data_IF_002372857939
#
_entry.id   IF_002372857939
#
_cell.length_a   1.000
_cell.length_b   1.000
_cell.length_c   1.000
_cell.angle_alpha   90.00
_cell.angle_beta   90.00
_cell.angle_gamma   90.00
#
_symmetry.space_group_name_H-M   'P 1'
#
loop_
_entity.id
_entity.type
_entity.pdbx_description
1 polymer ?
#
# COMPACT_ATOMS: atom_id res chain seq x y z
N UNK A 1 -20.28 12.96 16.52
CA UNK A 1 -18.69 13.19 15.63
C UNK A 1 -18.77 11.31 14.89
N UNK A 2 -18.92 11.56 13.66
CA UNK A 2 -19.55 10.37 13.06
C UNK A 2 -17.70 9.59 12.91
N UNK A 3 -17.79 8.18 13.33
CA UNK A 3 -16.62 7.25 13.70
C UNK A 3 -15.67 7.15 12.23
N UNK A 4 -16.16 7.57 11.29
CA UNK A 4 -15.31 7.72 9.45
C UNK A 4 -14.66 8.97 10.11
N UNK A 5 -14.77 10.08 10.39
CA UNK A 5 -14.43 11.16 10.88
C UNK A 5 -12.37 11.50 11.22
N UNK A 6 -12.69 10.29 12.22
CA UNK A 6 -11.78 9.87 12.85
C UNK A 6 -10.88 8.57 12.75
N UNK A 7 -11.63 7.19 12.61
CA UNK A 7 -10.96 6.40 11.95
C UNK A 7 -10.46 6.29 10.62
N UNK A 8 -10.92 6.82 9.57
CA UNK A 8 -10.85 6.67 8.15
C UNK A 8 -9.30 7.53 8.04
N UNK A 9 -9.14 8.57 8.41
CA UNK A 9 -7.46 9.13 8.91
C UNK A 9 -6.66 8.26 9.41
N UNK A 10 -6.87 7.51 10.35
CA UNK A 10 -5.91 6.84 11.13
C UNK A 10 -5.19 6.00 10.42
N UNK A 11 -6.73 4.92 9.69
CA UNK A 11 -6.16 3.96 9.07
C UNK A 11 -5.53 4.19 7.58
N UNK A 12 -5.52 5.47 6.76
CA UNK A 12 -5.01 6.17 6.08
C UNK A 12 -3.33 6.00 6.39
N UNK A 13 -3.19 6.74 7.69
CA UNK A 13 -1.84 7.17 8.27
C UNK A 13 -0.92 5.81 8.75
N UNK A 14 -2.10 4.78 9.12
CA UNK A 14 -0.85 3.82 8.95
C UNK A 14 -0.95 2.73 7.68
N UNK A 15 -1.53 2.92 6.64
CA UNK A 15 -1.44 2.10 5.15
C UNK A 15 -0.40 2.77 4.91
N UNK A 16 -0.15 4.26 4.65
CA UNK A 16 1.01 5.20 4.36
C UNK A 16 2.26 4.24 5.31
N UNK A 17 2.42 4.55 6.67
CA UNK A 17 3.89 3.86 7.20
C UNK A 17 3.46 2.36 6.59
N UNK A 18 3.15 1.52 6.40
CA UNK A 18 3.54 0.00 6.16
C UNK A 18 3.42 -0.03 4.65
N UNK A 19 3.28 0.90 3.44
CA UNK A 19 3.61 1.48 2.41
C UNK A 19 5.00 1.91 2.47
N UNK A 20 5.43 2.53 2.90
CA UNK A 20 6.62 3.20 3.36
C UNK A 20 8.16 1.76 3.88
N UNK A 21 7.34 1.22 4.82
CA UNK A 21 8.56 0.16 5.34
C UNK A 21 8.44 -0.83 4.29
N UNK A 22 7.10 -1.25 4.07
CA UNK A 22 7.50 -2.43 2.63
C UNK A 22 7.79 -2.21 1.19
N UNK A 23 7.76 -0.74 1.11
CA UNK A 23 8.48 -0.53 -0.21
C UNK A 23 10.26 -0.19 0.32
N UNK A 24 10.38 0.63 0.87
CA UNK A 24 11.74 0.63 1.55
C UNK A 24 12.48 -0.15 1.65
N UNK A 25 12.28 -0.75 2.86
CA UNK A 25 12.79 -2.24 2.84
C UNK A 25 13.12 -3.39 2.33
N UNK A 26 11.99 -3.44 1.43
CA UNK A 26 11.96 -4.20 0.27
C UNK A 26 12.71 -3.42 -1.16
N UNK A 27 12.74 -2.46 -1.66
CA UNK A 27 13.98 -1.44 -2.45
C UNK A 27 15.55 -2.00 -1.70
N UNK A 28 15.65 -1.79 -0.91
CA UNK A 28 16.92 -1.94 0.35
C UNK A 28 17.45 -3.60 -0.01
N UNK A 29 16.56 -4.14 0.01
CA UNK A 29 16.63 -5.68 0.11
C UNK A 29 16.96 -6.08 -1.33
N UNK A 30 16.53 -5.33 -2.22
CA UNK A 30 16.78 -5.37 -3.65
C UNK A 30 18.02 -5.01 -3.73
N UNK A 31 19.11 -3.71 -3.64
CA UNK A 31 20.00 -3.09 -3.49
C UNK A 31 20.99 -4.00 -3.14
N UNK A 32 21.25 -4.03 -1.61
CA UNK A 32 22.24 -4.55 -1.01
C UNK A 32 22.00 -5.71 -0.66
N UNK A 33 21.23 -6.43 -1.15
CA UNK A 33 21.29 -8.41 -1.22
C UNK A 33 22.83 -8.76 -0.83
N UNK A 34 23.44 -8.83 -2.14
CA UNK A 34 24.82 -9.56 -1.55
C UNK A 34 25.76 -8.52 -0.55
N UNK A 35 25.42 -7.55 -0.06
CA UNK A 35 26.01 -6.83 1.00
C UNK A 35 25.78 -7.17 2.77
N UNK A 36 24.24 -7.75 2.59
CA UNK A 36 23.57 -8.02 4.01
C UNK A 36 24.51 -9.25 4.99
N UNK A 37 24.44 -8.87 5.99
CA UNK A 37 24.80 -9.97 6.88
C UNK A 37 23.67 -11.13 7.14
N UNK A 38 23.34 -12.80 7.36
CA UNK A 38 22.30 -13.38 7.30
C UNK A 38 21.36 -12.98 8.41
N UNK A 39 21.63 -12.75 9.60
CA UNK A 39 20.78 -11.51 10.32
C UNK A 39 19.91 -10.31 10.06
N UNK A 40 20.49 -9.63 9.36
CA UNK A 40 20.02 -8.35 9.04
C UNK A 40 19.09 -8.70 7.61
N UNK A 41 19.46 -9.27 7.04
CA UNK A 41 18.63 -10.17 5.63
C UNK A 41 17.44 -10.52 6.50
N UNK A 42 17.65 -11.50 7.40
CA UNK A 42 16.43 -11.71 8.11
C UNK A 42 15.42 -11.12 8.88
N UNK A 43 16.03 -9.94 9.03
CA UNK A 43 15.41 -8.86 9.67
C UNK A 43 14.51 -8.25 9.03
N UNK A 44 15.29 -7.90 7.95
CA UNK A 44 14.78 -7.29 6.69
C UNK A 44 13.28 -7.76 5.92
N UNK A 45 13.70 -9.08 5.79
CA UNK A 45 12.83 -9.96 5.51
C UNK A 45 11.99 -10.37 6.24
N UNK A 46 11.80 -10.61 7.70
CA UNK A 46 10.20 -10.50 8.35
C UNK A 46 9.84 -9.15 8.69
N UNK A 47 10.24 -7.97 8.57
CA UNK A 47 9.76 -6.38 8.47
C UNK A 47 8.60 -6.12 7.37
N UNK A 48 9.39 -7.00 5.99
CA UNK A 48 8.74 -6.59 4.95
C UNK A 48 7.17 -7.45 5.07
N UNK A 49 7.48 -8.80 5.15
CA UNK A 49 6.76 -9.37 5.40
C UNK A 49 5.57 -9.48 6.36
N UNK A 50 6.05 -8.39 7.21
CA UNK A 50 5.02 -7.82 8.49
C UNK A 50 3.89 -7.11 7.84
N UNK A 51 4.87 -6.04 7.20
CA UNK A 51 3.90 -4.98 6.97
C UNK A 51 3.58 -4.70 6.05
N UNK A 52 3.44 -5.92 4.90
CA UNK A 52 2.75 -6.12 3.39
C UNK A 52 1.82 -6.77 3.94
N UNK A 53 1.88 -7.85 4.90
CA UNK A 53 0.67 -8.71 5.71
C UNK A 53 -0.01 -7.68 6.27
N UNK A 54 0.30 -7.01 7.16
CA UNK A 54 -0.77 -6.14 7.80
C UNK A 54 -1.24 -4.87 7.06
N UNK A 55 -0.80 -4.71 5.91
CA UNK A 55 -1.39 -3.76 5.13
C UNK A 55 -2.35 -3.92 4.19
N UNK A 56 -2.35 -5.53 3.68
CA UNK A 56 -2.97 -6.25 3.17
C UNK A 56 -4.63 -6.39 3.95
N UNK A 57 -4.12 -6.59 5.06
CA UNK A 57 -5.23 -6.87 6.31
C UNK A 57 -5.89 -5.05 5.85
N UNK A 58 -5.24 -4.02 6.43
CA UNK A 58 -5.37 -2.72 6.89
C UNK A 58 -6.50 -2.05 5.40
N UNK A 59 -6.02 -2.74 3.97
CA UNK A 59 -6.90 -2.25 2.84
C UNK A 59 -8.27 -1.82 2.70
N UNK A 60 -8.96 -3.59 2.79
CA UNK A 60 -9.93 -4.05 2.93
C UNK A 60 -10.82 -2.95 4.04
N UNK A 61 -9.79 -3.03 5.06
CA UNK A 61 -10.98 -2.17 6.35
C UNK A 61 -10.81 -0.59 5.38
N UNK A 62 -9.95 -0.03 4.97
CA UNK A 62 -10.50 1.72 4.79
C UNK A 62 -11.27 1.40 3.44
N UNK A 63 -11.77 0.11 2.61
CA UNK A 63 -12.30 0.68 1.95
C UNK A 63 -13.93 0.11 2.27
N UNK A 64 -13.91 -0.47 3.55
CA UNK A 64 -15.33 -0.46 4.14
C UNK A 64 -15.77 0.80 4.71
N UNK A 65 -14.63 1.34 5.56
CA UNK A 65 -14.82 2.80 5.75
C UNK A 65 -14.80 4.07 5.16
N UNK A 66 -14.79 3.90 3.84
CA UNK A 66 -14.91 4.86 2.38
C UNK A 66 -16.38 4.41 2.35
N UNK A 67 -17.07 2.81 1.63
CA UNK A 67 -17.87 2.52 2.05
C UNK A 67 -19.47 3.39 2.81
N UNK A 68 -19.08 3.58 4.50
CA UNK A 68 -19.71 3.89 5.30
C UNK A 68 -19.56 5.30 5.18
N UNK A 69 -18.36 6.24 4.58
CA UNK A 69 -18.51 7.15 4.81
C UNK A 69 -19.64 7.81 3.61
N UNK A 70 -19.47 7.47 2.83
CA UNK A 70 -20.23 7.53 0.92
C UNK A 70 -21.86 7.24 1.78
N UNK A 71 -22.63 6.31 1.96
CA UNK A 71 -23.78 6.07 3.07
C UNK A 71 -23.83 6.68 3.98
N UNK A 72 -23.32 7.25 5.14
CA UNK A 72 -23.21 7.83 5.64
C UNK A 72 -23.53 7.41 7.29
N UNK A 73 -23.76 6.23 7.34
CA UNK A 73 -24.01 5.05 8.41
C UNK A 73 -22.79 3.70 8.26
N UNK A 74 -23.14 3.42 9.60
CA UNK A 74 -22.00 1.96 10.27
C UNK A 74 -22.52 0.90 9.12
N UNK A 75 -24.25 0.66 8.61
CA UNK A 75 -24.26 -0.71 7.75
C UNK A 75 -24.03 -0.16 6.96
N UNK A 76 -23.94 1.22 5.87
CA UNK A 76 -23.23 1.30 4.30
C UNK A 76 -22.17 0.67 4.15
N UNK A 77 -20.86 0.34 5.51
CA UNK A 77 -19.88 -0.16 5.08
C UNK A 77 -19.77 -1.38 4.79
N UNK A 78 -21.11 -2.18 4.89
CA UNK A 78 -21.12 -3.57 4.42
C UNK A 78 -22.65 -3.82 3.63
N UNK A 79 -23.03 -2.52 3.19
CA UNK A 79 -23.89 -3.15 2.21
C UNK A 79 -23.17 -3.12 0.69
N UNK A 80 -23.41 -4.23 0.30
CA UNK A 80 -22.84 -4.46 -1.58
C UNK A 80 -22.81 -3.31 -2.40
N UNK A 81 -24.23 -2.22 -2.29
CA UNK A 81 -24.20 -1.30 -3.19
C UNK A 81 -23.23 -0.29 -3.12
N UNK A 82 -22.96 0.18 -1.72
CA UNK A 82 -22.34 0.85 -1.31
C UNK A 82 -20.71 0.92 -1.36
N UNK A 83 -20.50 -0.35 -0.97
CA UNK A 83 -19.31 -0.86 -1.94
C UNK A 83 -18.76 -0.94 -3.18
N UNK A 84 -19.91 -1.66 -4.18
CA UNK A 84 -19.63 -1.29 -5.34
C UNK A 84 -19.00 0.43 -5.67
N UNK A 85 -19.97 1.38 -4.98
CA UNK A 85 -19.77 2.82 -5.62
C UNK A 85 -18.47 3.14 -5.15
N UNK A 86 -18.23 2.83 -3.87
CA UNK A 86 -16.89 3.32 -2.78
C UNK A 86 -15.17 2.47 -4.11
N UNK A 87 -15.72 1.21 -4.98
CA UNK A 87 -14.97 0.27 -5.62
C UNK A 87 -14.51 1.53 -6.68
N UNK A 88 -15.68 1.86 -7.21
CA UNK A 88 -15.77 2.78 -8.39
C UNK A 88 -14.95 3.69 -8.57
N UNK A 89 -14.93 4.41 -7.08
CA UNK A 89 -14.68 6.00 -7.28
C UNK A 89 -12.64 5.37 -7.04
N UNK A 90 -12.12 6.80 -7.22
CA UNK A 90 -10.51 6.97 -7.32
C UNK A 90 -10.00 6.42 -6.04
N UNK A 91 -10.39 6.71 -5.45
CA UNK A 91 -10.26 6.27 -3.35
C UNK A 91 -10.14 4.61 -3.51
N UNK A 92 -11.55 4.41 -4.06
CA UNK A 92 -11.50 2.93 -3.93
C UNK A 92 -10.45 1.58 -5.15
N UNK A 93 -10.37 2.87 -6.01
CA UNK A 93 -9.68 1.91 -7.34
C UNK A 93 -7.92 1.94 -6.20
N UNK A 94 -7.54 2.95 -5.48
CA UNK A 94 -6.44 3.05 -4.79
C UNK A 94 -6.31 2.04 -4.20
N UNK A 95 -7.16 1.82 -3.28
CA UNK A 95 -6.77 0.93 -2.35
C UNK A 95 -6.68 -0.55 -2.92
N UNK A 96 -7.74 -0.66 -3.77
CA UNK A 96 -7.42 -2.09 -4.60
C UNK A 96 -6.19 -2.02 -4.76
N UNK A 97 -5.58 -1.50 -6.10
CA UNK A 97 -3.98 -1.55 -6.25
C UNK A 97 -3.30 -1.57 -5.31
N UNK A 98 -3.27 -0.64 -4.19
CA UNK A 98 -2.16 -1.13 -3.14
C UNK A 98 -2.82 -2.61 -2.02
N UNK A 99 -3.70 -2.82 -1.88
CA UNK A 99 -3.78 -4.03 -1.85
C UNK A 99 -3.34 -5.43 -2.51
N UNK A 100 -3.19 -5.12 -3.73
CA UNK A 100 -2.78 -6.52 -4.70
C UNK A 100 -1.64 -6.38 -4.65
N UNK A 101 -0.84 -4.96 -3.59
CA UNK A 101 0.49 -4.60 -3.88
C UNK A 101 1.01 -5.11 -2.91
N UNK A 102 0.03 -5.19 -1.70
CA UNK A 102 0.68 -5.79 -0.69
C UNK A 102 0.91 -7.49 -0.32
N UNK A 103 -0.39 -7.74 -1.12
CA UNK A 103 -0.48 -9.20 -1.41
C UNK A 103 0.30 -9.82 -2.30
N UNK A 104 1.21 -9.42 -3.32
CA UNK A 104 2.29 -9.49 -4.10
C UNK A 104 3.83 -9.75 -3.20
N UNK A 105 3.71 -8.63 -2.81
CA UNK A 105 5.11 -8.22 -1.99
C UNK A 105 4.72 -9.33 -0.73
N UNK A 106 3.75 -9.59 -0.20
CA UNK A 106 4.02 -10.72 1.03
C UNK A 106 4.18 -12.14 1.08
N UNK A 107 3.04 -12.36 -0.65
CA UNK A 107 3.90 -13.89 -1.64
C UNK A 107 5.71 -13.98 -1.93
N UNK A 108 5.90 -12.62 -2.31
CA UNK A 108 7.23 -12.82 -3.15
C UNK A 108 8.27 -12.52 -1.68
N UNK A 109 7.86 -12.33 -0.88
CA UNK A 109 8.66 -12.25 0.31
C UNK A 109 8.84 -13.34 1.33
N UNK A 110 7.91 -13.80 1.29
CA UNK A 110 7.34 -15.14 1.89
C UNK A 110 7.70 -16.50 1.38
N UNK A 111 7.86 -16.85 0.00
CA UNK A 111 7.54 -18.20 -0.77
C UNK A 111 8.70 -17.89 -2.14
N UNK A 112 9.19 -16.56 -2.72
CA UNK A 112 9.62 -16.73 -4.25
C UNK A 112 10.79 -15.73 -3.96
N UNK A 113 11.09 -15.17 -2.81
CA UNK A 113 12.31 -14.11 -2.40
C UNK A 113 13.48 -14.30 -3.79
N UNK A 114 13.69 -15.77 -3.66
CA UNK A 114 15.17 -16.29 -4.42
C UNK A 114 15.20 -16.46 -5.52
N UNK A 115 13.63 -16.48 -6.26
CA UNK A 115 13.23 -17.13 -7.57
C UNK A 115 12.72 -15.67 -8.39
N UNK A 116 11.68 -14.79 -7.67
CA UNK A 116 11.34 -13.77 -8.83
C UNK A 116 11.81 -12.56 -8.23
N UNK A 117 12.52 -11.90 -9.11
CA UNK A 117 13.03 -10.74 -9.10
C UNK A 117 11.88 -9.61 -9.20
N UNK A 118 11.11 -10.29 -10.53
CA UNK A 118 10.14 -9.24 -11.13
C UNK A 118 8.71 -9.10 -10.06
N UNK A 119 8.51 -10.31 -9.76
CA UNK A 119 7.43 -10.45 -8.91
C UNK A 119 7.43 -9.45 -7.82
N UNK A 120 8.53 -9.70 -6.86
CA UNK A 120 8.74 -7.93 -6.13
C UNK A 120 8.86 -6.91 -6.33
N UNK A 121 9.32 -6.73 -7.13
CA UNK A 121 9.51 -5.28 -8.04
C UNK A 121 8.06 -4.66 -8.10
N UNK A 122 6.87 -5.42 -9.02
CA UNK A 122 5.72 -5.81 -9.73
C UNK A 122 4.76 -5.22 -8.21
N UNK A 123 5.28 -5.94 -7.45
CA UNK A 123 4.13 -5.70 -6.12
C UNK A 123 4.57 -4.08 -5.47
N UNK A 124 6.26 -4.24 -5.12
CA UNK A 124 6.41 -2.43 -4.66
C UNK A 124 6.18 -1.14 -5.49
N UNK A 125 6.16 -1.67 -6.74
CA UNK A 125 5.63 -0.36 -7.97
C UNK A 125 3.88 -0.46 -7.98
N UNK A 126 2.99 -1.57 -7.50
CA UNK A 126 1.55 -1.20 -6.95
C UNK A 126 1.52 -0.38 -5.92
N UNK A 127 1.90 -0.79 -5.14
CA UNK A 127 1.65 0.25 -4.10
C UNK A 127 2.29 2.04 -3.81
N UNK A 128 3.79 1.74 -4.61
CA UNK A 128 3.91 3.35 -4.93
C UNK A 128 3.28 3.93 -5.98
N UNK A 129 2.55 3.37 -7.19
CA UNK A 129 1.27 3.60 -7.96
C UNK A 129 -0.06 4.13 -7.72
N UNK A 130 -0.62 3.57 -6.45
CA UNK A 130 -1.63 3.63 -5.63
C UNK A 130 -2.00 5.13 -5.14
N UNK A 131 -0.67 5.62 -4.71
CA UNK A 131 -1.04 6.87 -4.63
C UNK A 131 -1.14 8.25 -5.47
N UNK A 132 -0.53 7.57 -6.77
CA UNK A 132 -1.10 8.30 -7.98
C UNK A 132 -2.56 8.83 -8.82
N UNK A 133 -2.88 7.36 -7.81
CA UNK A 133 -4.45 7.07 -8.46
C UNK A 133 -5.59 7.96 -7.91
N UNK A 134 -5.04 8.75 -6.92
CA UNK A 134 -6.07 9.72 -5.78
C UNK A 134 -5.51 10.66 -5.04
N UNK A 135 -5.72 11.93 -5.31
CA UNK A 135 -5.47 12.98 -4.87
C UNK A 135 -5.38 14.30 -5.91
N UNK A 136 -4.54 15.18 -5.41
CA UNK A 136 -4.24 16.72 -6.60
C UNK A 136 -2.93 16.18 -7.49
N UNK A 137 -2.56 14.83 -7.49
CA UNK A 137 -1.30 14.76 -8.80
C UNK A 137 -2.27 14.21 -9.68
N UNK A 138 -3.37 13.81 -9.73
CA UNK A 138 -4.17 13.71 -10.90
C UNK A 138 -4.47 14.93 -11.95
N UNK A 139 -5.02 16.00 -10.81
CA UNK A 139 -5.09 16.76 -11.37
C UNK A 139 -4.22 17.24 -12.68
N UNK A 140 -3.00 17.61 -12.52
CA UNK A 140 -1.70 17.94 -12.78
C UNK A 140 -1.31 16.95 -14.05
N UNK A 141 -1.83 15.79 -14.26
CA UNK A 141 -1.39 15.29 -15.46
C UNK A 141 -0.02 14.12 -15.06
N UNK A 142 0.08 13.44 -16.07
CA UNK A 142 1.07 11.96 -15.93
C UNK A 142 3.08 12.58 -15.47
N UNK A 143 2.98 14.20 -15.99
CA UNK A 143 4.15 14.07 -15.07
C UNK A 143 4.28 14.06 -13.57
N UNK A 144 3.12 15.09 -13.14
CA UNK A 144 2.99 15.14 -11.57
C UNK A 144 2.52 13.91 -10.93
N UNK A 145 2.30 12.96 -11.76
CA UNK A 145 1.79 11.25 -10.78
C UNK A 145 3.50 10.10 -10.84
N UNK A 146 4.27 10.45 -12.29
CA UNK A 146 5.62 9.84 -12.26
C UNK A 146 6.61 10.63 -11.31
N UNK A 147 6.28 12.22 -10.95
CA UNK A 147 6.97 13.32 -9.73
C UNK A 147 6.89 12.39 -8.54
N UNK A 148 5.38 12.35 -8.20
CA UNK A 148 4.99 11.92 -6.61
C UNK A 148 5.47 9.82 -6.70
N UNK A 149 5.67 9.32 -7.56
CA UNK A 149 6.00 8.11 -7.50
C UNK A 149 7.21 8.00 -6.94
N UNK A 150 8.20 8.73 -7.89
CA UNK A 150 9.54 9.01 -7.70
C UNK A 150 10.06 9.66 -6.29
N UNK A 151 9.48 10.19 -5.89
CA UNK A 151 9.62 11.18 -4.79
C UNK A 151 9.30 10.04 -3.58
N UNK A 152 7.97 9.78 -3.44
CA UNK A 152 8.05 8.50 -2.74
C UNK A 152 8.67 7.18 -2.67
N UNK A 153 8.79 6.76 -3.54
CA UNK A 153 10.19 5.72 -4.17
C UNK A 153 11.20 6.53 -2.97
N UNK A 154 12.07 7.28 -3.41
CA UNK A 154 12.80 7.54 -2.67
C UNK A 154 13.04 8.25 -1.38
N UNK A 155 11.74 8.70 -0.82
CA UNK A 155 11.50 8.54 0.90
C UNK A 155 11.40 7.48 1.62
N UNK A 156 10.31 6.36 0.82
CA UNK A 156 10.68 4.66 1.04
C UNK A 156 11.86 4.20 1.55
N UNK A 157 12.96 4.57 0.52
CA UNK A 157 13.67 4.03 0.82
C UNK A 157 14.81 4.59 1.53
N UNK A 158 14.47 5.67 2.34
CA UNK A 158 15.17 6.34 3.35
C UNK A 158 15.08 6.03 4.12
N UNK A 159 13.10 5.77 4.40
CA UNK A 159 12.76 5.45 5.80
C UNK A 159 13.22 3.91 6.24
N UNK A 160 13.04 2.72 5.04
CA UNK A 160 12.85 1.61 5.17
C UNK A 160 14.31 1.28 5.75
#
# INVERSE_FOLDING_TARGET
MEIWAILAPLLKVLLYILSFLSVGTGLFIFHFRSLLSAPTYSYCRKLVSRSSLTGSIVAPFLLLMTAGNIGGDLQSSVDPMMISIALSSKAGQSVLVVFLGFLIVFFWISFFHKQSFLLGALGLALILLSFSLYGHSTINGFSSQLLLVLHLGTISFWVG
#
